data_IF_600708838329
#
_entry.id   IF_600708838329
#
_cell.length_a   1.000
_cell.length_b   1.000
_cell.length_c   1.000
_cell.angle_alpha   90.00
_cell.angle_beta   90.00
_cell.angle_gamma   90.00
#
_symmetry.space_group_name_H-M   'P 1'
#
loop_
_entity.id
_entity.type
_entity.pdbx_description
1 polymer ?
#
# COMPACT_ATOMS: atom_id res chain seq x y z
N UNK A 1 -7.98 -8.01 -6.24
CA UNK A 1 -7.66 -8.53 -4.45
C UNK A 1 -7.91 -9.78 -4.83
N UNK A 2 -7.53 -10.46 -4.81
CA UNK A 2 -8.19 -12.18 -3.91
C UNK A 2 -9.16 -12.28 -2.90
N UNK A 3 -9.83 -13.10 -3.31
CA UNK A 3 -11.59 -12.56 -2.01
C UNK A 3 -11.25 -12.71 -1.23
N UNK A 4 -10.17 -13.27 -0.09
CA UNK A 4 -9.73 -13.23 0.94
C UNK A 4 -9.68 -11.90 1.49
N UNK A 5 -9.04 -11.35 0.96
CA UNK A 5 -8.29 -9.72 1.41
C UNK A 5 -9.63 -9.00 1.04
N UNK A 6 -10.84 -9.09 0.09
CA UNK A 6 -11.70 -8.02 -0.08
C UNK A 6 -12.75 -8.55 1.27
N UNK A 7 -12.83 -9.82 1.40
CA UNK A 7 -14.08 -9.70 2.39
C UNK A 7 -14.04 -9.45 3.68
N UNK A 8 -13.49 -8.85 3.99
CA UNK A 8 -13.31 -7.96 5.45
C UNK A 8 -12.78 -6.38 5.37
N UNK A 9 -12.80 -6.03 3.78
CA UNK A 9 -11.92 -4.74 4.22
C UNK A 9 -13.19 -3.52 3.99
N UNK A 10 -13.53 -2.66 4.67
CA UNK A 10 -13.75 -1.52 3.97
C UNK A 10 -13.56 -0.65 3.21
N UNK A 11 -14.25 -0.52 1.75
CA UNK A 11 -13.32 0.48 0.68
C UNK A 11 -13.65 1.70 0.95
N UNK A 12 -12.81 2.69 0.76
CA UNK A 12 -12.49 4.01 0.79
C UNK A 12 -12.25 4.70 -0.45
N UNK A 13 -12.74 6.03 -0.58
CA UNK A 13 -11.73 6.78 -1.58
C UNK A 13 -10.04 7.01 -1.55
N UNK A 14 -9.55 6.52 -2.56
CA UNK A 14 -7.92 6.23 -2.16
C UNK A 14 -7.47 7.79 -2.19
N UNK A 15 -7.57 8.84 -0.79
CA UNK A 15 -6.95 9.98 -0.51
C UNK A 15 -6.07 9.90 -0.11
N UNK A 16 -5.12 9.77 0.77
CA UNK A 16 -4.15 9.36 2.07
C UNK A 16 -3.52 8.51 1.57
N UNK A 17 -2.16 8.72 1.59
CA UNK A 17 -0.70 8.25 0.96
C UNK A 17 -0.04 7.50 2.67
N UNK A 18 0.57 6.45 2.52
CA UNK A 18 0.74 5.87 3.55
C UNK A 18 2.48 5.62 3.39
N UNK A 19 3.51 5.41 4.55
CA UNK A 19 4.64 4.66 4.30
C UNK A 19 4.82 3.49 4.79
N UNK A 20 5.24 2.64 4.08
CA UNK A 20 5.95 1.47 4.70
C UNK A 20 7.09 0.61 4.11
N UNK A 21 7.69 0.35 5.39
CA UNK A 21 9.07 -0.11 5.00
C UNK A 21 8.49 -1.69 4.82
N UNK A 22 9.30 -2.30 3.84
CA UNK A 22 9.26 -3.63 3.44
C UNK A 22 10.51 -4.50 3.00
N UNK A 23 10.58 -6.14 2.92
CA UNK A 23 11.72 -6.48 2.60
C UNK A 23 12.16 -6.87 0.73
N UNK A 24 10.90 -7.31 0.54
CA UNK A 24 11.41 -7.25 -1.54
C UNK A 24 9.76 -7.20 -2.10
N UNK A 25 10.00 -6.71 -3.01
CA UNK A 25 8.29 -6.93 -4.12
C UNK A 25 8.33 -8.30 -4.50
N UNK A 26 7.17 -9.16 -4.14
CA UNK A 26 6.75 -10.22 -4.72
C UNK A 26 6.50 -10.45 -6.19
N UNK A 27 6.87 -11.56 -7.12
CA UNK A 27 6.68 -11.89 -7.99
C UNK A 27 4.87 -11.74 -8.41
N UNK A 28 4.13 -11.68 -7.83
CA UNK A 28 3.17 -11.15 -7.95
C UNK A 28 2.13 -9.54 -7.97
N UNK A 29 3.42 -8.94 -7.35
CA UNK A 29 3.68 -7.67 -7.41
C UNK A 29 3.19 -7.07 -6.12
N UNK A 30 3.24 -7.25 -5.05
CA UNK A 30 2.78 -7.55 -3.50
C UNK A 30 4.40 -7.15 -2.44
N UNK A 31 3.68 -6.11 -1.63
CA UNK A 31 5.13 -6.10 -0.14
C UNK A 31 5.45 -7.44 0.61
N UNK A 32 6.63 -7.70 0.70
CA UNK A 32 6.61 -8.85 1.30
C UNK A 32 6.76 -7.96 2.55
N UNK A 33 6.38 -8.81 3.66
CA UNK A 33 7.19 -8.39 5.33
C UNK A 33 6.99 -6.97 5.51
N UNK A 34 5.70 -6.30 5.24
CA UNK A 34 5.79 -4.86 4.88
C UNK A 34 5.14 -4.30 6.16
N UNK A 35 5.69 -3.33 7.47
CA UNK A 35 4.84 -2.83 8.27
C UNK A 35 5.21 -1.04 8.33
N UNK A 36 4.37 -0.69 9.17
CA UNK A 36 3.58 0.46 8.95
C UNK A 36 4.57 1.80 9.65
N UNK A 37 5.04 2.71 8.35
CA UNK A 37 5.89 3.51 9.42
C UNK A 37 4.87 4.93 9.52
N UNK A 38 3.96 5.25 8.68
CA UNK A 38 3.22 6.52 8.94
C UNK A 38 2.45 7.21 7.95
N UNK A 39 1.36 7.98 8.39
CA UNK A 39 0.43 8.89 6.71
C UNK A 39 1.71 9.79 6.58
N UNK A 40 1.64 10.14 5.25
CA UNK A 40 2.41 10.93 4.47
C UNK A 40 1.86 12.15 3.90
N UNK A 41 1.40 13.20 4.93
CA UNK A 41 -0.07 14.15 4.56
C UNK A 41 0.88 14.88 3.70
N UNK A 42 2.36 15.05 3.27
CA UNK A 42 3.16 15.72 2.14
C UNK A 42 3.28 15.43 0.83
N UNK A 43 2.39 14.11 0.54
CA UNK A 43 2.21 13.77 -1.09
C UNK A 43 0.47 13.38 -1.31
N UNK A 44 0.68 13.12 -2.42
CA UNK A 44 -0.56 12.99 -2.68
C UNK A 44 -0.78 11.90 -3.30
N UNK A 45 -1.99 10.88 -3.89
CA UNK A 45 -1.78 9.60 -4.25
C UNK A 45 -1.33 9.51 -5.67
N UNK A 46 -1.55 10.99 -6.76
CA UNK A 46 -1.10 10.44 -7.91
C UNK A 46 0.41 10.92 -8.24
N UNK A 47 1.11 11.05 -7.23
CA UNK A 47 2.67 10.45 -6.99
C UNK A 47 2.74 9.61 -6.36
N UNK A 48 2.43 8.53 -6.07
CA UNK A 48 2.72 7.61 -5.62
C UNK A 48 3.08 6.20 -6.88
N UNK A 49 3.99 6.30 -7.11
CA UNK A 49 4.55 5.62 -7.94
C UNK A 49 5.06 3.93 -7.33
N UNK A 50 5.58 2.70 -8.53
CA UNK A 50 6.35 1.99 -7.68
C UNK A 50 7.69 2.13 -7.82
N UNK A 51 8.62 2.82 -6.59
CA UNK A 51 9.80 3.02 -6.30
C UNK A 51 11.05 1.51 -6.99
N UNK A 52 11.87 1.85 -7.70
CA UNK A 52 13.36 0.99 -8.03
C UNK A 52 13.57 0.06 -7.11
#
# INVERSE_FOLDING_TARGET
MPAADARDAHWITPRLVGEVEFAEWTSTGRLRQASWRGWRHDKSPDEVVRED
#
